data_IF_782345846649
#
_entry.id   IF_782345846649
#
_cell.length_a   1.000
_cell.length_b   1.000
_cell.length_c   1.000
_cell.angle_alpha   90.00
_cell.angle_beta   90.00
_cell.angle_gamma   90.00
#
_symmetry.space_group_name_H-M   'P 1'
#
loop_
_entity.id
_entity.type
_entity.pdbx_description
1 polymer ?
#
# COMPACT_ATOMS: atom_id res chain seq x y z
N UNK A 1 -14.12 -11.98 24.36
CA UNK A 1 -13.92 -13.14 23.11
C UNK A 1 -14.53 -13.03 21.91
N UNK A 2 -15.88 -13.08 21.61
CA UNK A 2 -16.28 -12.96 20.67
C UNK A 2 -16.74 -11.40 19.59
N UNK A 3 -16.59 -10.55 20.44
CA UNK A 3 -16.35 -8.69 20.05
C UNK A 3 -14.65 -8.91 19.16
N UNK A 4 -13.40 -9.51 19.88
CA UNK A 4 -11.95 -9.03 19.77
C UNK A 4 -11.98 -10.21 18.22
N UNK A 5 -12.71 -11.38 18.19
CA UNK A 5 -12.82 -11.61 17.11
C UNK A 5 -13.27 -10.71 15.89
N UNK A 6 -14.20 -10.21 15.87
CA UNK A 6 -15.06 -9.22 14.98
C UNK A 6 -13.76 -8.03 15.09
N UNK A 7 -13.40 -7.46 16.14
CA UNK A 7 -12.30 -6.04 15.49
C UNK A 7 -11.26 -7.28 14.92
N UNK A 8 -10.05 -8.55 15.30
CA UNK A 8 -9.74 -8.91 14.34
C UNK A 8 -9.68 -8.73 12.90
N UNK A 9 -10.77 -9.55 12.55
CA UNK A 9 -11.48 -9.92 11.54
C UNK A 9 -11.72 -8.30 10.90
N UNK A 10 -12.54 -7.07 11.27
CA UNK A 10 -12.46 -5.86 10.71
C UNK A 10 -11.34 -4.90 10.41
N UNK A 11 -10.04 -5.28 11.44
CA UNK A 11 -8.97 -4.74 10.86
C UNK A 11 -7.84 -5.49 9.81
N UNK A 12 -8.13 -6.99 9.79
CA UNK A 12 -7.77 -7.57 8.83
C UNK A 12 -8.64 -7.15 7.28
N UNK A 13 -9.60 -6.92 7.30
CA UNK A 13 -10.39 -6.51 6.26
C UNK A 13 -9.82 -5.41 5.88
N UNK A 14 -10.10 -4.24 7.16
CA UNK A 14 -9.15 -3.36 6.20
C UNK A 14 -8.09 -2.86 6.02
N UNK A 15 -6.99 -3.62 6.31
CA UNK A 15 -5.68 -3.87 5.87
C UNK A 15 -5.52 -4.03 4.60
N UNK A 16 -6.28 -4.94 4.04
CA UNK A 16 -6.61 -5.72 2.91
C UNK A 16 -7.01 -4.63 1.70
N UNK A 17 -8.01 -3.83 1.70
CA UNK A 17 -8.54 -2.64 1.37
C UNK A 17 -7.28 -1.71 1.09
N UNK A 18 -6.71 -1.40 2.22
CA UNK A 18 -5.63 -0.36 1.89
C UNK A 18 -4.08 -0.90 0.97
N UNK A 19 -3.97 -2.31 1.31
CA UNK A 19 -3.44 -3.19 0.23
C UNK A 19 -3.02 -2.79 -1.11
N UNK A 20 -4.70 -3.18 -1.36
CA UNK A 20 -5.40 -3.18 -2.95
C UNK A 20 -5.62 -1.53 -3.34
N UNK A 21 -5.22 -0.46 -2.31
CA UNK A 21 -5.56 1.00 -2.51
C UNK A 21 -4.63 1.12 -3.09
N UNK A 22 -3.17 0.95 -2.26
CA UNK A 22 -1.86 1.02 -2.39
C UNK A 22 -1.52 0.51 -3.91
N UNK A 23 -1.53 -0.63 -4.33
CA UNK A 23 -1.64 -1.24 -5.77
C UNK A 23 -2.00 -0.54 -6.41
N UNK A 24 -3.63 -0.58 -7.10
CA UNK A 24 -4.41 0.13 -7.60
C UNK A 24 -2.96 1.86 -7.85
N UNK A 25 -3.05 2.88 -7.00
CA UNK A 25 -2.15 3.81 -6.48
C UNK A 25 -0.98 4.19 -7.21
N UNK A 26 -0.33 2.81 -7.65
CA UNK A 26 1.03 2.33 -8.68
C UNK A 26 0.56 2.48 -9.62
N UNK A 27 -0.48 1.81 -10.38
CA UNK A 27 -1.01 1.46 -11.52
C UNK A 27 -0.75 3.01 -12.59
N UNK A 28 -0.21 3.15 -13.58
CA UNK A 28 0.14 3.89 -14.52
C UNK A 28 -1.36 4.75 -15.11
N UNK A 29 -2.00 5.12 -14.14
CA UNK A 29 -3.32 5.76 -14.93
C UNK A 29 -2.69 6.79 -16.10
N UNK A 30 -3.78 7.33 -16.64
CA UNK A 30 -3.54 9.07 -18.04
C UNK A 30 -2.92 9.92 -17.15
N UNK A 31 -3.30 10.08 -16.10
CA UNK A 31 -2.63 11.39 -14.77
C UNK A 31 -1.54 10.90 -14.61
N UNK A 32 -0.36 11.55 -14.54
CA UNK A 32 0.59 11.58 -13.87
C UNK A 32 0.60 11.39 -12.28
N UNK A 33 0.87 10.81 -11.67
CA UNK A 33 0.72 10.29 -10.21
C UNK A 33 2.29 10.27 -9.74
N UNK A 34 2.35 10.93 -8.33
CA UNK A 34 3.77 10.75 -7.76
C UNK A 34 4.66 9.19 -7.69
N UNK A 35 3.06 8.56 -7.12
CA UNK A 35 3.63 7.26 -6.47
C UNK A 35 3.88 6.31 -7.70
N UNK A 36 3.96 6.74 -8.68
CA UNK A 36 4.87 5.73 -10.00
C UNK A 36 6.17 6.27 -9.54
N UNK A 37 6.66 7.17 -9.06
CA UNK A 37 8.36 6.74 -8.58
C UNK A 37 8.71 6.43 -7.55
N UNK A 38 7.60 5.82 -6.67
CA UNK A 38 8.14 4.71 -5.72
C UNK A 38 8.84 3.34 -6.07
N UNK A 39 8.73 2.86 -7.28
CA UNK A 39 9.47 1.96 -7.61
C UNK A 39 10.86 2.19 -7.92
N UNK A 40 11.52 4.01 -8.40
CA UNK A 40 12.11 3.58 -8.02
C UNK A 40 13.55 4.27 -7.09
N UNK A 41 14.07 2.91 -6.97
CA UNK A 41 15.62 3.46 -5.95
C UNK A 41 16.51 3.57 -6.77
N UNK A 42 16.89 4.85 -5.48
CA UNK A 42 18.26 5.38 -6.14
C UNK A 42 19.10 4.98 -5.12
N UNK A 43 20.44 4.56 -5.75
CA UNK A 43 21.43 4.40 -4.69
C UNK A 43 21.68 5.55 -4.14
N UNK A 44 21.62 6.26 -3.06
CA UNK A 44 22.44 7.22 -2.58
C UNK A 44 23.52 7.12 -1.72
N UNK A 45 24.21 7.42 -1.70
CA UNK A 45 25.79 7.15 -1.34
C UNK A 45 26.45 5.92 -0.54
N UNK A 46 25.86 4.51 -1.67
CA UNK A 46 26.65 3.48 -1.56
C UNK A 46 25.69 2.79 -0.60
N UNK A 47 24.80 3.07 -0.18
CA UNK A 47 23.50 2.55 1.11
C UNK A 47 22.56 1.76 -0.20
N UNK A 48 22.59 0.86 0.15
CA UNK A 48 21.56 -0.15 -1.03
C UNK A 48 20.02 -0.50 0.30
#
# INVERSE_FOLDING_TARGET
MINEIFVDVKDRMNKAVEHYRHEVATIRTGRASVNILDVVKVDYYGTR
#
